data_IF_615730898931
#
_entry.id   IF_615730898931
#
_cell.length_a   1.000
_cell.length_b   1.000
_cell.length_c   1.000
_cell.angle_alpha   90.00
_cell.angle_beta   90.00
_cell.angle_gamma   90.00
#
_symmetry.space_group_name_H-M   'P 1'
#
loop_
_entity.id
_entity.type
_entity.pdbx_description
1 polymer ?
#
# COMPACT_ATOMS: atom_id res chain seq x y z
N UNK A 1 -17.68 27.72 -5.58
CA UNK A 1 -16.54 27.44 -6.68
C UNK A 1 -15.61 26.45 -5.98
N UNK A 2 -16.15 24.91 -6.04
CA UNK A 2 -15.37 24.05 -6.12
C UNK A 2 -13.88 23.91 -7.57
N UNK A 3 -12.66 24.57 -7.40
CA UNK A 3 -11.35 24.20 -7.94
C UNK A 3 -11.22 22.43 -7.23
N UNK A 4 -11.70 22.02 -8.24
CA UNK A 4 -11.65 20.04 -8.24
C UNK A 4 -9.73 20.00 -8.18
N UNK A 5 -8.80 20.20 -7.77
CA UNK A 5 -7.63 20.05 -8.11
C UNK A 5 -7.62 18.55 -8.84
N UNK A 6 -7.50 18.50 -10.15
CA UNK A 6 -7.44 17.59 -11.27
C UNK A 6 -5.87 17.32 -11.15
N UNK A 7 -5.68 16.36 -10.37
CA UNK A 7 -4.17 15.88 -10.72
C UNK A 7 -4.19 15.11 -11.70
N UNK A 8 -3.11 15.97 -12.73
CA UNK A 8 -2.99 15.09 -13.92
C UNK A 8 -2.40 13.50 -13.74
N UNK A 9 -3.05 12.49 -14.64
CA UNK A 9 -2.53 11.29 -14.19
C UNK A 9 -1.14 11.02 -14.05
N UNK A 10 -0.08 11.71 -14.63
CA UNK A 10 1.02 11.26 -14.55
C UNK A 10 1.46 12.06 -12.84
N UNK A 11 1.31 12.88 -12.57
CA UNK A 11 1.72 13.22 -11.06
C UNK A 11 0.68 12.64 -10.30
N UNK A 12 -0.04 11.38 -10.26
CA UNK A 12 -0.78 10.70 -9.35
C UNK A 12 -0.05 9.50 -9.30
N UNK A 13 0.10 9.00 -10.81
CA UNK A 13 0.87 8.01 -10.70
C UNK A 13 2.29 8.15 -10.34
N UNK A 14 3.39 9.66 -10.29
CA UNK A 14 4.59 9.08 -10.17
C UNK A 14 4.66 9.76 -8.19
N UNK A 15 3.08 10.07 -7.96
CA UNK A 15 3.42 10.50 -6.53
C UNK A 15 3.30 8.96 -5.81
N UNK A 16 2.61 7.89 -6.30
CA UNK A 16 2.19 6.57 -5.74
C UNK A 16 3.34 6.03 -5.74
N UNK A 17 3.80 6.26 -6.82
CA UNK A 17 5.46 5.24 -7.16
C UNK A 17 6.48 5.68 -6.14
N UNK A 18 6.61 6.96 -5.44
CA UNK A 18 7.73 7.79 -5.07
C UNK A 18 7.35 7.42 -3.32
N UNK A 19 6.52 6.82 -3.29
CA UNK A 19 5.85 6.48 -1.91
C UNK A 19 5.81 4.98 -1.63
N UNK A 20 5.34 4.74 -2.71
CA UNK A 20 5.63 2.97 -2.63
C UNK A 20 6.68 2.89 -2.14
N UNK A 21 7.99 2.94 -3.14
CA UNK A 21 9.32 2.97 -3.07
C UNK A 21 9.72 3.12 -1.84
N UNK A 22 9.60 4.22 -1.51
CA UNK A 22 9.78 4.88 0.04
C UNK A 22 9.43 3.77 1.22
N UNK A 23 8.10 2.94 0.83
CA UNK A 23 7.66 2.25 1.77
C UNK A 23 8.19 0.92 2.10
N UNK A 24 9.02 0.42 0.55
CA UNK A 24 9.57 -0.94 0.43
C UNK A 24 10.89 -0.49 1.40
N UNK A 25 11.57 0.67 1.43
CA UNK A 25 12.75 1.35 1.90
C UNK A 25 12.48 1.20 3.31
N UNK A 26 11.11 1.92 3.90
CA UNK A 26 11.20 1.95 5.21
C UNK A 26 10.77 0.45 6.17
N UNK A 27 10.09 -0.22 5.24
CA UNK A 27 9.46 -1.27 5.73
C UNK A 27 10.91 -2.77 5.96
N UNK A 28 12.30 -2.37 5.21
CA UNK A 28 13.22 -3.09 5.24
C UNK A 28 14.36 -2.29 6.58
N UNK A 29 13.53 -1.12 7.59
CA UNK A 29 13.96 -0.52 8.57
C UNK A 29 14.05 -1.41 9.77
N UNK A 30 14.82 -1.46 10.51
CA UNK A 30 14.44 -1.51 12.18
C UNK A 30 13.19 -1.74 12.95
N UNK A 31 12.11 -2.41 13.33
CA UNK A 31 11.15 -1.96 13.53
C UNK A 31 11.47 -2.56 15.53
N UNK A 32 12.44 -3.54 15.57
CA UNK A 32 12.15 -4.04 16.82
C UNK A 32 13.41 -4.16 17.36
N UNK A 33 13.69 -4.09 18.24
CA UNK A 33 15.34 -3.82 19.30
C UNK A 33 15.29 -5.01 20.75
N UNK A 34 15.41 -6.37 20.48
CA UNK A 34 15.61 -7.51 21.40
C UNK A 34 16.99 -7.10 22.28
N UNK A 35 17.05 -6.92 23.49
CA UNK A 35 18.08 -6.82 24.61
C UNK A 35 18.06 -8.14 25.49
N UNK A 36 18.60 -8.11 26.16
CA UNK A 36 18.67 -9.05 27.34
C UNK A 36 19.68 -7.96 28.39
N UNK A 37 18.53 -7.94 29.40
CA UNK A 37 19.54 -7.64 30.79
C UNK A 37 19.92 -8.87 31.67
N UNK A 38 21.08 -8.57 31.65
CA UNK A 38 22.10 -9.47 32.54
C UNK A 38 22.55 -8.47 33.49
N UNK A 39 21.75 -8.13 34.45
CA UNK A 39 23.00 -7.95 35.75
C UNK A 39 23.55 -6.69 35.11
N UNK A 40 23.22 -5.14 34.94
CA UNK A 40 23.56 -4.45 34.68
C UNK A 40 24.08 -3.28 32.91
N UNK A 41 24.40 -4.17 32.53
CA UNK A 41 24.65 -4.23 30.87
C UNK A 41 23.89 -4.70 29.67
N UNK A 42 22.82 -4.04 29.07
CA UNK A 42 22.14 -4.16 27.96
C UNK A 42 22.94 -4.62 27.13
N UNK A 43 22.85 -5.51 26.95
CA UNK A 43 23.34 -6.49 25.28
C UNK A 43 22.50 -6.71 24.52
N UNK A 44 22.30 -5.28 23.47
CA UNK A 44 22.01 -5.64 22.46
C UNK A 44 22.12 -6.91 21.71
N UNK A 45 20.65 -7.72 21.43
CA UNK A 45 20.87 -9.15 20.65
C UNK A 45 20.68 -8.87 18.97
N UNK A 46 19.70 -8.16 18.46
CA UNK A 46 19.58 -8.14 17.24
C UNK A 46 18.19 -7.42 17.43
N UNK A 47 18.29 -6.28 16.16
CA UNK A 47 17.56 -6.19 15.19
C UNK A 47 16.39 -6.66 14.43
N UNK A 48 15.22 -6.22 14.33
CA UNK A 48 14.31 -7.41 13.54
C UNK A 48 13.71 -6.04 12.51
N UNK A 49 13.95 -6.32 11.22
CA UNK A 49 12.91 -5.20 10.37
C UNK A 49 11.57 -6.04 9.80
N UNK A 50 10.86 -4.77 8.99
CA UNK A 50 9.30 -4.86 9.06
C UNK A 50 9.05 -6.47 8.14
N UNK A 51 10.02 -7.01 7.79
CA UNK A 51 9.77 -8.17 6.61
C UNK A 51 10.05 -9.23 7.62
N UNK A 52 11.03 -9.41 8.41
CA UNK A 52 11.75 -10.27 9.54
C UNK A 52 10.48 -10.63 10.47
N UNK A 53 9.92 -9.59 11.03
CA UNK A 53 9.02 -9.20 11.88
C UNK A 53 7.57 -10.21 11.35
N UNK A 54 7.12 -9.41 10.32
CA UNK A 54 6.01 -9.77 9.89
C UNK A 54 6.04 -10.08 8.10
N UNK A 55 5.86 -11.74 7.92
CA UNK A 55 6.19 -12.37 6.37
C UNK A 55 5.07 -11.58 5.61
N UNK A 56 4.00 -11.00 5.85
CA UNK A 56 2.63 -10.76 5.20
C UNK A 56 3.13 -9.17 4.36
N UNK A 57 3.89 -8.46 5.17
CA UNK A 57 4.32 -7.01 4.68
C UNK A 57 4.95 -6.83 3.26
N UNK A 58 6.33 -8.30 3.19
CA UNK A 58 6.36 -8.10 1.55
C UNK A 58 5.24 -8.10 0.27
N UNK A 59 4.36 -9.26 0.61
CA UNK A 59 3.84 -9.78 -0.58
C UNK A 59 2.55 -8.70 -0.41
N UNK A 60 2.11 -7.78 0.49
CA UNK A 60 1.36 -6.76 0.68
C UNK A 60 1.51 -5.80 -0.18
N UNK A 61 2.58 -5.25 -0.31
CA UNK A 61 3.82 -4.23 -0.74
C UNK A 61 3.52 -4.30 -2.53
N UNK A 62 3.95 -5.73 -2.68
CA UNK A 62 3.69 -6.34 -3.82
C UNK A 62 2.39 -6.10 -4.84
N UNK A 63 1.65 -6.38 -3.93
CA UNK A 63 0.23 -6.35 -4.58
C UNK A 63 -0.29 -4.47 -4.44
N UNK A 64 0.64 -3.25 -3.85
CA UNK A 64 0.20 -2.38 -4.31
C UNK A 64 1.16 -1.87 -5.45
N UNK A 65 2.29 -2.55 -5.40
CA UNK A 65 2.96 -1.97 -6.63
C UNK A 65 1.99 -2.72 -7.56
N UNK A 66 1.76 -4.27 -7.51
CA UNK A 66 0.72 -4.42 -8.95
C UNK A 66 -0.28 -3.86 -9.37
N UNK A 67 -1.21 -3.35 -8.41
CA UNK A 67 -2.11 -2.19 -8.61
C UNK A 67 -1.80 -0.93 -9.17
N UNK A 68 -0.18 -0.44 -8.62
CA UNK A 68 0.16 0.77 -9.53
C UNK A 68 0.30 0.66 -11.09
N UNK A 69 0.57 -0.74 -11.47
CA UNK A 69 1.68 -1.44 -12.30
C UNK A 69 0.05 -1.16 -13.66
N UNK A 70 -0.72 -1.99 -12.48
CA UNK A 70 -2.21 -2.41 -13.48
C UNK A 70 -3.51 -0.60 -14.03
N UNK A 71 -2.77 -0.05 -12.62
CA UNK A 71 -3.65 1.50 -12.88
C UNK A 71 -2.60 2.32 -14.06
N UNK A 72 -1.62 2.19 -14.57
CA UNK A 72 -0.61 2.58 -15.20
C UNK A 72 -1.04 2.33 -16.74
N UNK A 73 -1.20 1.49 -17.10
CA UNK A 73 -1.29 0.89 -18.16
C UNK A 73 -2.97 0.91 -18.58
N UNK A 74 -4.15 0.40 -17.78
CA UNK A 74 -5.42 0.68 -17.63
C UNK A 74 -6.28 2.03 -18.08
N UNK A 75 -7.87 2.03 -18.41
CA UNK A 75 -8.11 3.37 -18.12
C UNK A 75 -9.89 2.39 -17.95
N UNK A 76 -10.32 4.00 -17.87
CA UNK A 76 -11.52 3.90 -16.98
C UNK A 76 -11.92 2.73 -15.48
N UNK A 77 -13.01 1.87 -16.07
CA UNK A 77 -12.99 1.06 -14.28
C UNK A 77 -12.07 0.19 -14.46
N UNK A 78 -11.07 -0.15 -14.89
CA UNK A 78 -10.39 -1.32 -14.49
C UNK A 78 -9.25 -0.62 -13.40
N UNK A 79 -8.79 0.70 -14.28
CA UNK A 79 -8.09 1.34 -13.38
C UNK A 79 -8.42 2.09 -11.83
N UNK A 80 -9.53 2.57 -11.86
CA UNK A 80 -10.40 3.03 -10.60
C UNK A 80 -10.27 1.62 -9.52
N UNK A 81 -10.59 0.42 -10.15
CA UNK A 81 -10.55 -1.06 -9.23
C UNK A 81 -9.27 -1.37 -8.94
N UNK A 82 -7.88 -0.94 -9.75
CA UNK A 82 -6.49 -1.32 -9.26
C UNK A 82 -6.24 -0.28 -8.41
N UNK A 83 -6.81 1.05 -8.48
CA UNK A 83 -6.59 1.88 -7.63
C UNK A 83 -6.96 1.93 -6.28
N UNK A 84 -8.24 1.41 -5.97
CA UNK A 84 -9.09 1.03 -5.25
C UNK A 84 -8.43 -0.19 -4.55
N UNK A 85 -7.68 -1.30 -4.69
CA UNK A 85 -7.02 -2.70 -4.38
C UNK A 85 -6.29 -1.81 -3.68
N UNK A 86 -4.85 -1.48 -5.02
CA UNK A 86 -3.72 -0.33 -3.91
C UNK A 86 -4.21 0.48 -2.35
N UNK A 87 -5.17 1.02 -2.40
CA UNK A 87 -6.02 1.34 -1.32
C UNK A 87 -6.32 0.55 -0.05
N UNK A 88 -6.90 -0.34 0.07
CA UNK A 88 -6.97 -1.58 0.62
C UNK A 88 -6.22 -2.36 0.63
N UNK A 89 -5.60 -2.56 -0.11
CA UNK A 89 -3.95 -3.05 0.77
C UNK A 89 -3.00 -2.57 1.76
N UNK A 90 -2.83 -1.28 1.10
CA UNK A 90 -1.96 -0.47 1.81
C UNK A 90 -2.66 0.00 3.47
N UNK A 91 -4.18 -0.17 3.17
CA UNK A 91 -4.83 0.02 4.47
C UNK A 91 -4.68 -0.94 5.13
N UNK A 92 -4.84 -2.51 4.72
CA UNK A 92 -4.75 -3.54 5.71
C UNK A 92 -3.10 -3.66 6.46
N UNK A 93 -2.19 -2.96 5.34
CA UNK A 93 -1.02 -2.68 5.70
C UNK A 93 -0.93 -2.08 7.26
N UNK A 94 -1.62 -0.80 7.14
CA UNK A 94 -1.70 -0.22 7.99
C UNK A 94 -1.73 -0.75 9.46
N UNK A 95 -3.19 -1.42 9.23
CA UNK A 95 -3.99 -1.81 10.72
C UNK A 95 -3.46 -2.92 10.90
N UNK A 96 -2.97 -4.20 10.54
CA UNK A 96 -1.87 -4.99 10.61
C UNK A 96 -0.66 -4.90 11.32
N UNK A 97 0.01 -4.13 10.57
CA UNK A 97 1.22 -3.59 11.10
C UNK A 97 0.80 -3.01 12.71
N UNK A 98 -0.13 -1.77 12.43
CA UNK A 98 -0.45 -1.16 14.13
C UNK A 98 -1.10 -1.92 14.83
N UNK A 99 -1.70 -3.50 14.66
CA UNK A 99 -1.83 -4.15 15.53
C UNK A 99 -0.91 -5.28 15.94
N UNK A 100 0.00 -5.39 15.28
CA UNK A 100 1.12 -6.35 15.68
C UNK A 100 2.10 -5.55 16.35
N UNK A 101 2.62 -4.64 16.07
CA UNK A 101 3.65 -3.57 16.83
C UNK A 101 2.82 -3.16 17.69
N UNK A 102 1.42 -2.77 18.22
CA UNK A 102 1.08 -2.29 19.56
C UNK A 102 0.92 -3.62 20.85
N UNK A 103 0.27 -4.61 20.40
CA UNK A 103 0.80 -6.17 20.77
C UNK A 103 2.21 -6.86 21.35
N UNK A 104 3.05 -6.35 20.14
CA UNK A 104 4.44 -6.74 20.41
C UNK A 104 4.65 -8.18 20.20
N UNK A 105 3.60 -8.40 18.64
CA UNK A 105 3.68 -9.53 18.54
C UNK A 105 4.80 -10.36 17.49
N UNK A 106 5.71 -10.57 18.09
CA UNK A 106 6.90 -11.55 17.81
C UNK A 106 6.71 -12.75 17.10
N UNK A 107 5.84 -13.53 17.19
CA UNK A 107 5.14 -14.51 16.87
C UNK A 107 6.26 -15.02 15.48
N UNK A 108 6.83 -14.13 14.76
CA UNK A 108 7.23 -14.17 13.33
C UNK A 108 8.49 -14.29 13.33
N UNK A 109 9.25 -13.86 14.35
CA UNK A 109 10.60 -14.28 14.86
C UNK A 109 11.18 -15.18 15.59
N UNK A 110 9.97 -15.68 16.51
CA UNK A 110 10.04 -16.26 17.49
C UNK A 110 11.45 -17.56 17.33
N UNK A 111 11.04 -18.07 16.65
CA UNK A 111 12.65 -19.16 16.04
C UNK A 111 14.30 -18.77 16.21
N UNK A 112 13.92 -17.37 15.34
CA UNK A 112 15.30 -16.51 15.17
C UNK A 112 15.71 -16.05 16.47
N UNK A 113 14.65 -15.56 17.56
CA UNK A 113 14.78 -15.23 18.94
C UNK A 113 15.14 -16.69 19.82
N UNK A 114 14.67 -17.93 19.45
CA UNK A 114 15.18 -19.32 20.12
C UNK A 114 16.60 -19.36 19.99
N UNK A 115 16.79 -19.71 18.54
CA UNK A 115 18.24 -20.19 18.10
C UNK A 115 19.44 -18.77 18.86
N UNK A 116 18.93 -17.51 19.00
CA UNK A 116 19.96 -16.62 19.17
C UNK A 116 19.94 -16.61 20.46
N UNK A 117 19.14 -16.84 21.78
CA UNK A 117 19.01 -16.94 22.88
C UNK A 117 19.20 -18.26 23.34
N UNK A 118 19.11 -19.42 23.09
CA UNK A 118 18.24 -20.81 23.68
C UNK A 118 17.41 -20.72 24.13
N UNK A 119 16.44 -19.51 24.31
CA UNK A 119 15.35 -19.33 25.27
C UNK A 119 14.04 -19.76 23.99
N UNK A 120 13.05 -21.05 24.53
CA UNK A 120 12.29 -21.20 23.85
C UNK A 120 11.02 -19.91 24.20
N UNK A 121 10.93 -19.20 22.88
CA UNK A 121 10.09 -18.04 22.92
C UNK A 121 8.32 -18.60 23.17
N UNK A 122 7.97 -19.23 23.40
CA UNK A 122 6.70 -19.94 24.01
C UNK A 122 6.32 -20.08 25.60
N UNK A 123 7.28 -19.96 26.54
CA UNK A 123 7.21 -19.40 27.68
C UNK A 123 7.07 -18.21 28.20
N UNK A 124 7.04 -17.69 27.48
CA UNK A 124 6.64 -15.73 27.67
C UNK A 124 8.37 -15.17 28.19
N UNK A 125 8.62 -13.92 27.27
CA UNK A 125 9.87 -13.28 27.21
C UNK A 125 10.47 -12.88 28.65
N UNK A 126 10.31 -13.46 29.69
CA UNK A 126 10.99 -13.73 30.73
C UNK A 126 12.80 -13.33 30.90
N UNK A 127 13.15 -12.13 30.73
CA UNK A 127 14.44 -11.46 30.71
C UNK A 127 14.66 -11.22 29.26
N UNK A 128 13.91 -11.10 27.71
CA UNK A 128 14.50 -10.52 26.96
C UNK A 128 13.60 -9.08 27.00
N UNK A 129 14.30 -7.84 27.29
CA UNK A 129 13.54 -6.99 26.88
C UNK A 129 13.46 -6.02 25.55
N UNK A 130 12.19 -6.21 24.81
CA UNK A 130 11.79 -5.67 23.70
C UNK A 130 11.50 -4.48 23.55
N UNK A 131 11.88 -3.52 22.63
CA UNK A 131 12.07 -2.24 22.31
C UNK A 131 11.05 -1.79 21.07
N UNK A 132 10.29 -1.02 20.92
CA UNK A 132 9.75 -0.75 19.45
C UNK A 132 10.49 0.21 19.20
N UNK A 133 11.50 0.09 17.76
CA UNK A 133 11.99 1.03 17.14
C UNK A 133 11.16 2.54 16.75
N UNK A 134 11.59 3.62 16.47
CA UNK A 134 10.89 4.37 16.26
C UNK A 134 10.54 4.34 14.56
N UNK A 135 11.12 3.52 13.62
CA UNK A 135 10.83 3.35 12.41
C UNK A 135 9.25 2.72 12.42
N UNK A 136 9.26 1.81 13.00
CA UNK A 136 7.94 1.00 13.32
C UNK A 136 6.57 1.85 13.33
N UNK A 137 6.56 2.71 13.90
CA UNK A 137 5.35 3.71 14.22
C UNK A 137 5.35 4.69 12.94
N UNK A 138 6.28 4.81 12.80
CA UNK A 138 6.76 5.96 11.12
C UNK A 138 6.56 5.23 9.89
N UNK A 139 6.83 3.68 10.08
CA UNK A 139 6.18 2.84 8.79
C UNK A 139 4.69 2.56 8.86
N UNK A 140 3.56 2.71 9.84
CA UNK A 140 2.63 2.35 10.12
C UNK A 140 1.63 4.12 9.69
N UNK A 141 2.46 5.17 10.24
CA UNK A 141 1.86 6.38 9.63
C UNK A 141 2.38 6.48 8.06
N UNK A 142 2.86 6.08 7.78
CA UNK A 142 3.60 5.94 6.17
C UNK A 142 2.62 5.11 5.50
N UNK A 143 2.44 3.77 5.50
CA UNK A 143 1.28 2.93 4.50
C UNK A 143 -0.12 3.67 5.04
N UNK A 144 -0.41 4.50 6.36
CA UNK A 144 -1.59 5.55 6.45
C UNK A 144 -1.78 6.23 5.25
N UNK A 145 -0.73 7.08 5.48
CA UNK A 145 -0.51 8.04 4.13
C UNK A 145 -0.55 7.21 2.66
N UNK A 146 0.00 6.46 2.69
CA UNK A 146 0.07 5.27 1.10
C UNK A 146 -1.72 5.28 0.85
N UNK A 147 -1.93 4.16 1.61
CA UNK A 147 -3.70 4.36 1.48
C UNK A 147 -4.59 5.54 1.33
N UNK A 148 -4.39 6.64 1.76
CA UNK A 148 -4.91 8.12 1.77
C UNK A 148 -4.78 7.97 0.21
N UNK A 149 -3.38 8.46 -0.36
CA UNK A 149 -3.19 8.87 -1.42
C UNK A 149 -3.79 7.65 -2.71
N UNK A 150 -3.98 6.66 -2.56
CA UNK A 150 -4.11 5.09 -3.19
C UNK A 150 -5.71 5.49 -3.63
N UNK A 151 -6.48 5.74 -2.20
CA UNK A 151 -8.20 6.37 -2.41
C UNK A 151 -8.32 7.84 -3.04
N UNK A 152 -7.82 8.70 -2.81
CA UNK A 152 -7.75 10.36 -3.53
C UNK A 152 -7.38 10.03 -4.88
N UNK A 153 -6.27 9.26 -5.42
CA UNK A 153 -6.18 8.77 -6.98
C UNK A 153 -7.44 8.20 -7.38
N UNK A 154 -8.05 7.02 -6.79
CA UNK A 154 -8.87 6.27 -6.87
C UNK A 154 -10.64 7.05 -7.60
N UNK A 155 -11.02 7.89 -6.30
CA UNK A 155 -11.88 8.61 -6.02
C UNK A 155 -11.68 9.85 -7.14
N UNK A 156 -10.42 10.27 -7.76
CA UNK A 156 -10.51 11.55 -9.42
C UNK A 156 -10.82 10.78 -9.94
N UNK A 157 -11.02 8.93 -10.17
CA UNK A 157 -11.20 8.83 -11.98
C UNK A 157 -12.47 8.39 -11.85
N UNK A 158 -13.65 8.45 -10.33
CA UNK A 158 -14.75 8.28 -10.38
C UNK A 158 -15.62 9.28 -11.28
N UNK A 159 -15.73 10.47 -11.82
CA UNK A 159 -16.26 11.15 -12.51
C UNK A 159 -15.96 11.01 -14.20
N UNK A 160 -14.82 10.31 -13.98
CA UNK A 160 -14.88 10.16 -15.93
C UNK A 160 -15.19 8.47 -15.95
N UNK A 161 -15.74 7.66 -14.78
CA UNK A 161 -16.26 6.43 -15.46
C UNK A 161 -17.89 7.35 -15.53
N UNK A 162 -18.09 7.99 -14.75
CA UNK A 162 -19.94 8.82 -15.04
C UNK A 162 -20.09 9.36 -16.28
N UNK A 163 -18.78 9.93 -16.86
CA UNK A 163 -19.15 10.37 -17.89
C UNK A 163 -18.99 9.76 -19.18
N UNK A 164 -17.93 9.32 -19.67
CA UNK A 164 -18.06 8.23 -20.00
C UNK A 164 -19.55 6.86 -20.55
N UNK A 165 -19.96 6.93 -19.40
CA UNK A 165 -21.33 6.17 -19.52
C UNK A 165 -22.39 7.23 -20.54
N UNK A 166 -21.78 8.10 -19.68
CA UNK A 166 -23.11 9.14 -20.49
C UNK A 166 -23.03 9.39 -21.93
N UNK A 167 -21.51 9.57 -22.46
CA UNK A 167 -21.15 9.94 -23.60
C UNK A 167 -21.59 8.26 -24.48
N UNK A 168 -21.46 7.35 -24.08
CA UNK A 168 -21.86 5.93 -24.18
C UNK A 168 -23.55 6.41 -25.72
N UNK A 169 -24.62 6.67 -24.56
CA UNK A 169 -25.86 7.25 -24.82
C UNK A 169 -26.00 8.64 -25.04
N UNK A 170 -25.46 8.95 -25.87
CA UNK A 170 -25.60 10.07 -27.13
C UNK A 170 -25.87 9.15 -28.42
N UNK A 171 -27.03 9.30 -28.78
CA UNK A 171 -27.28 8.45 -29.78
C UNK A 171 -26.30 9.37 -31.21
N UNK A 172 -25.90 8.41 -32.06
CA UNK A 172 -24.70 8.61 -32.52
C UNK A 172 -25.40 9.60 -33.60
N UNK A 173 -24.35 10.65 -33.67
CA UNK A 173 -25.35 11.05 -35.01
C UNK A 173 -25.27 10.26 -36.47
N UNK A 174 -26.47 10.36 -36.74
CA UNK A 174 -27.11 8.85 -38.14
C UNK A 174 -26.11 9.30 -39.24
N UNK A 175 -25.34 7.93 -39.10
CA UNK A 175 -23.93 8.18 -40.40
C UNK A 175 -24.94 8.64 -41.46
N UNK A 176 -24.40 9.71 -42.21
CA UNK A 176 -24.95 10.40 -43.64
C UNK A 176 -24.73 9.32 -44.02
N UNK A 177 -25.79 8.26 -44.96
CA UNK A 177 -25.52 7.24 -45.61
C UNK A 177 -25.04 7.55 -46.79
N UNK A 178 -23.70 6.70 -47.45
CA UNK A 178 -23.14 7.60 -48.19
C UNK A 178 -23.94 7.07 -49.45
N UNK A 179 -25.26 6.82 -49.25
CA UNK A 179 -26.25 6.31 -50.23
C UNK A 179 -26.94 7.42 -50.79
N UNK A 180 -27.48 8.22 -49.37
CA UNK A 180 -28.29 9.17 -49.33
C UNK A 180 -27.75 10.64 -50.04
N UNK A 181 -26.04 10.79 -50.00
CA UNK A 181 -25.61 11.63 -50.63
C UNK A 181 -25.41 11.25 -52.79
N UNK A 182 -25.16 9.66 -52.95
CA UNK A 182 -25.50 10.03 -54.15
C UNK A 182 -27.15 9.98 -54.87
N UNK A 183 -28.13 9.78 -54.13
CA UNK A 183 -29.60 9.96 -54.52
C UNK A 183 -29.64 11.95 -54.84
N UNK A 184 -29.15 12.77 -53.97
CA UNK A 184 -29.14 14.09 -53.96
C UNK A 184 -28.33 14.78 -55.22
N UNK A 185 -27.28 13.92 -55.87
CA UNK A 185 -26.97 14.32 -57.17
C UNK A 185 -26.99 14.02 -58.67
N UNK A 186 -28.53 13.12 -58.49
CA UNK A 186 -29.42 12.98 -59.63
C UNK A 186 -30.68 13.55 -59.88
#
# INVERSE_FOLDING_TARGET
>A
MRRSIQLSRGRSLGLISIFLISGFVIAGQDWFLVSMTPNEAAVNLKSFDGYTAYSWVSPMLLVCLAALGTSAISAGAARFISLLVGSISSFALTALAGVGVLNLDLSGVADEIETATGIAATHGISGLDVTIAPMAPAAIGFFAVLSIVFLAASLSQRDWVANSSTAAKKPGKKAIDSISLWDQQR
#
